data_IF_295811454066
#
_entry.id   IF_295811454066
#
_cell.length_a   1.000
_cell.length_b   1.000
_cell.length_c   1.000
_cell.angle_alpha   90.00
_cell.angle_beta   90.00
_cell.angle_gamma   90.00
#
_symmetry.space_group_name_H-M   'P 1'
#
loop_
_entity.id
_entity.type
_entity.pdbx_description
1 polymer ?
#
# COMPACT_ATOMS: atom_id res chain seq x y z
N UNK A 1 -4.42 -4.16 14.13
CA UNK A 1 -5.08 -4.61 13.29
C UNK A 1 -6.01 -5.85 13.85
N UNK A 2 -6.76 -6.26 13.14
CA UNK A 2 -7.53 -7.26 13.53
C UNK A 2 -7.40 -8.73 13.18
N UNK A 3 -6.57 -8.59 12.20
CA UNK A 3 -5.89 -10.15 11.61
C UNK A 3 -4.62 -10.77 12.42
N UNK A 4 -4.39 -12.08 12.53
CA UNK A 4 -3.59 -12.54 12.83
C UNK A 4 -2.52 -13.19 11.87
N UNK A 5 -3.36 -14.05 10.33
CA UNK A 5 -3.02 -14.14 9.47
C UNK A 5 -4.31 -13.87 8.23
N UNK A 6 -3.84 -12.93 7.75
CA UNK A 6 -4.72 -12.86 6.30
C UNK A 6 -4.00 -13.21 4.68
N UNK A 7 -4.80 -13.60 4.08
CA UNK A 7 -4.12 -13.62 2.04
C UNK A 7 -5.38 -13.40 1.79
N UNK A 8 -5.16 -12.71 0.65
CA UNK A 8 -5.98 -12.46 -0.60
C UNK A 8 -5.43 -12.59 -1.66
N UNK A 9 -6.04 -12.94 -2.64
CA UNK A 9 -5.17 -13.32 -3.95
C UNK A 9 -6.31 -12.24 -4.84
N UNK A 10 -5.58 -11.53 -5.32
CA UNK A 10 -6.33 -10.33 -6.37
C UNK A 10 -6.67 -10.60 -7.83
N UNK A 11 -7.78 -10.57 -8.48
CA UNK A 11 -7.28 -10.88 -10.13
C UNK A 11 -6.95 -9.65 -10.39
N UNK A 12 -6.60 -9.34 -12.13
CA UNK A 12 -5.99 -8.37 -12.52
C UNK A 12 -6.69 -6.98 -13.38
N UNK A 13 -8.05 -6.99 -12.70
CA UNK A 13 -9.15 -6.24 -13.09
C UNK A 13 -9.66 -5.87 -11.61
N UNK A 14 -10.88 -5.65 -11.64
CA UNK A 14 -11.62 -4.98 -10.34
C UNK A 14 -11.89 -6.45 -9.87
N UNK A 15 -12.01 -5.96 -8.52
CA UNK A 15 -11.58 -6.75 -7.43
C UNK A 15 -12.76 -6.49 -5.90
N UNK A 16 -13.61 -6.82 -5.60
CA UNK A 16 -14.44 -6.81 -4.59
C UNK A 16 -14.05 -7.86 -3.32
N UNK A 17 -14.07 -6.48 -2.08
CA UNK A 17 -14.29 -6.68 -1.20
C UNK A 17 -15.14 -6.68 -0.47
N UNK A 18 -15.73 -7.99 0.05
CA UNK A 18 -17.09 -7.98 0.97
C UNK A 18 -17.74 -8.43 2.31
N UNK A 19 -18.03 -8.15 3.48
CA UNK A 19 -18.08 -8.26 4.85
C UNK A 19 -18.54 -7.31 5.83
N UNK A 20 -19.12 -7.61 6.54
CA UNK A 20 -19.73 -6.83 7.50
C UNK A 20 -19.01 -5.69 8.43
N UNK A 21 -19.64 -4.94 9.08
CA UNK A 21 -18.91 -3.71 9.49
C UNK A 21 -18.07 -3.78 10.77
N UNK A 22 -16.77 -3.25 10.81
CA UNK A 22 -15.85 -3.88 11.58
C UNK A 22 -14.89 -5.25 11.78
N UNK A 23 -15.22 -5.80 10.11
CA UNK A 23 -14.93 -7.13 9.77
C UNK A 23 -13.23 -6.90 9.49
N UNK A 24 -12.60 -5.62 8.91
CA UNK A 24 -11.16 -5.30 9.29
C UNK A 24 -11.13 -5.01 7.23
N UNK A 25 -12.29 -4.70 6.31
CA UNK A 25 -11.94 -4.38 5.28
C UNK A 25 -10.93 -3.48 5.05
N UNK A 26 -11.45 -2.05 5.33
CA UNK A 26 -10.05 -1.22 5.20
C UNK A 26 -9.17 -1.28 5.72
N UNK A 27 -8.77 -2.15 6.60
CA UNK A 27 -7.44 -3.04 6.92
C UNK A 27 -6.93 -3.41 6.14
N UNK A 28 -7.34 -4.16 5.35
CA UNK A 28 -6.77 -4.59 4.02
C UNK A 28 -5.95 -3.11 3.21
N UNK A 29 -6.81 -2.12 2.83
CA UNK A 29 -6.34 -1.16 2.38
C UNK A 29 -5.02 -0.09 2.82
N UNK A 30 -5.34 -0.08 4.26
CA UNK A 30 -4.28 0.47 5.05
C UNK A 30 -3.01 -0.39 4.77
N UNK A 31 -2.84 -1.78 5.00
CA UNK A 31 -1.90 -2.82 4.71
C UNK A 31 -0.75 -2.44 3.44
N UNK A 32 -1.84 -2.52 2.66
CA UNK A 32 -1.34 -2.09 1.01
C UNK A 32 -0.98 -0.69 0.77
N UNK A 33 -1.21 0.16 1.37
CA UNK A 33 -0.85 0.99 1.21
C UNK A 33 0.30 1.56 2.29
N UNK A 34 0.54 1.11 2.83
CA UNK A 34 1.88 1.13 4.16
C UNK A 34 2.69 0.04 3.57
N UNK A 35 2.54 -0.81 3.04
CA UNK A 35 3.73 -1.92 2.41
C UNK A 35 4.23 -1.39 1.47
N UNK A 36 3.40 -0.30 0.30
CA UNK A 36 4.31 0.57 -0.63
C UNK A 36 4.87 1.81 -0.38
N UNK A 37 5.23 1.61 1.05
CA UNK A 37 5.88 3.15 1.09
C UNK A 37 5.44 4.59 1.46
N UNK A 38 3.97 4.21 1.60
CA UNK A 38 2.61 5.50 2.53
C UNK A 38 3.47 6.11 4.29
N UNK A 39 3.26 6.92 3.98
CA UNK A 39 3.61 7.88 5.42
C UNK A 39 2.13 6.81 6.38
N UNK A 40 2.71 6.80 7.63
CA UNK A 40 1.59 6.21 8.46
C UNK A 40 0.60 6.92 8.68
N UNK A 41 0.35 8.46 8.63
CA UNK A 41 -0.69 9.19 8.75
C UNK A 41 -1.14 9.57 6.97
N UNK A 42 -0.71 8.61 6.49
CA UNK A 42 -1.38 8.92 4.80
C UNK A 42 -2.92 7.73 5.25
N UNK A 43 -2.73 6.94 5.91
CA UNK A 43 -3.62 5.77 6.37
C UNK A 43 -4.95 6.63 7.15
N UNK A 44 -5.20 7.42 8.03
CA UNK A 44 -5.78 7.33 8.84
C UNK A 44 -6.17 7.01 9.84
N UNK A 45 -5.34 6.00 10.33
CA UNK A 45 -5.18 4.28 11.21
C UNK A 45 -4.14 5.06 12.34
N UNK A 46 -4.45 5.89 12.58
CA UNK A 46 -2.93 6.10 13.93
C UNK A 46 -1.78 7.42 13.12
N UNK A 47 -1.09 8.00 14.41
CA UNK A 47 0.10 9.14 13.86
C UNK A 47 1.41 7.50 13.74
N UNK A 48 1.27 7.10 14.13
CA UNK A 48 2.45 5.68 14.33
C UNK A 48 1.99 4.32 13.73
N UNK A 49 2.91 4.06 12.67
CA UNK A 49 2.90 2.55 12.00
C UNK A 49 2.62 1.41 13.13
N UNK A 50 2.94 1.32 14.48
CA UNK A 50 2.77 0.35 15.06
C UNK A 50 1.22 0.16 15.78
N UNK A 51 0.33 1.10 15.72
CA UNK A 51 -0.89 1.05 15.28
C UNK A 51 -1.87 0.05 14.82
N UNK A 52 -0.96 -0.50 13.51
CA UNK A 52 -0.94 -1.39 12.08
C UNK A 52 -0.81 -3.10 12.99
N UNK A 53 -0.24 -3.04 14.05
CA UNK A 53 0.45 -4.36 14.79
C UNK A 53 -1.08 -4.65 15.16
N UNK A 54 -1.20 -5.77 15.52
CA UNK A 54 -2.53 -7.00 15.88
C UNK A 54 -2.33 -6.46 17.68
N UNK A 55 -3.05 -6.16 18.14
CA UNK A 55 -3.45 -5.88 19.94
C UNK A 55 -2.61 -7.39 20.45
N UNK A 56 -1.74 -7.58 21.71
CA UNK A 56 -1.26 -8.43 21.82
C UNK A 56 0.29 -8.71 20.79
N UNK A 57 0.70 -8.59 19.97
CA UNK A 57 1.36 -8.79 18.94
C UNK A 57 2.78 -7.64 19.15
N UNK A 58 3.67 -8.57 19.09
CA UNK A 58 5.29 -7.21 19.04
C UNK A 58 5.45 -6.57 17.35
N UNK A 59 5.18 -7.71 16.45
CA UNK A 59 5.50 -6.89 15.01
C UNK A 59 3.93 -7.71 14.21
N UNK A 60 4.46 -6.56 12.75
CA UNK A 60 3.43 -7.46 12.00
C UNK A 60 4.07 -7.31 10.58
N UNK A 61 3.56 -8.13 9.56
CA UNK A 61 4.69 -8.24 8.28
C UNK A 61 3.32 -8.39 7.21
N UNK A 62 3.84 -7.59 5.79
CA UNK A 62 2.42 -7.04 4.87
C UNK A 62 3.71 -7.61 3.79
N UNK A 63 3.12 -8.00 3.36
CA UNK A 63 3.72 -8.99 1.54
C UNK A 63 2.81 -8.30 0.87
N UNK A 64 3.22 -7.81 -0.26
CA UNK A 64 2.14 -7.77 -1.41
C UNK A 64 3.24 -7.94 -2.88
N UNK A 65 2.19 -8.55 -3.38
CA UNK A 65 2.97 -9.31 -5.19
C UNK A 65 2.45 -8.22 -5.85
N UNK A 66 3.50 -7.29 -6.95
CA UNK A 66 3.06 -6.98 -7.84
C UNK A 66 3.32 -7.49 -9.30
N UNK A 67 2.44 -7.84 -10.42
CA UNK A 67 3.36 -8.37 -11.40
C UNK A 67 4.30 -7.55 -11.97
N UNK A 68 5.02 -8.30 -12.64
CA UNK A 68 5.98 -7.47 -13.29
C UNK A 68 6.37 -8.48 -14.49
N UNK A 69 5.59 -8.42 -15.48
CA UNK A 69 5.20 -9.36 -16.87
C UNK A 69 5.14 -8.22 -17.92
N UNK A 70 4.81 -8.68 -19.23
CA UNK A 70 5.29 -7.52 -20.57
C UNK A 70 6.02 -6.90 -20.64
N UNK A 71 6.04 -5.64 -21.54
CA UNK A 71 6.93 -5.49 -21.84
C UNK A 71 7.44 -4.06 -21.51
N UNK A 72 6.77 -3.33 -20.48
CA UNK A 72 7.21 -2.43 -19.15
C UNK A 72 7.59 -3.27 -17.94
N UNK A 73 8.04 -4.56 -17.66
CA UNK A 73 8.27 -4.70 -17.20
C UNK A 73 9.98 -4.16 -16.32
N UNK A 74 9.48 -4.01 -14.80
CA UNK A 74 11.15 -3.37 -14.35
C UNK A 74 11.68 -4.41 -14.30
N UNK A 75 13.23 -4.41 -14.49
CA UNK A 75 14.37 -5.22 -14.29
C UNK A 75 13.82 -6.54 -14.26
N UNK A 76 13.44 -7.16 -15.41
CA UNK A 76 12.25 -8.93 -15.75
C UNK A 76 13.46 -9.50 -15.45
N UNK A 77 15.22 -9.28 -15.98
CA UNK A 77 15.73 -10.38 -15.65
C UNK A 77 16.01 -10.37 -14.09
N UNK A 78 16.07 -9.29 -12.69
CA UNK A 78 16.56 -9.53 -11.84
C UNK A 78 15.76 -9.66 -10.82
N UNK A 79 14.05 -9.41 -11.57
CA UNK A 79 13.01 -9.37 -10.18
C UNK A 79 12.05 -11.07 -10.99
N UNK A 80 11.94 -11.19 -12.21
CA UNK A 80 11.33 -11.70 -13.20
C UNK A 80 9.70 -11.78 -13.04
N UNK A 81 9.00 -12.76 -13.18
CA UNK A 81 7.45 -12.36 -13.30
C UNK A 81 6.51 -11.18 -12.32
N UNK A 82 7.19 -11.23 -11.22
CA UNK A 82 6.65 -10.44 -10.34
C UNK A 82 7.89 -10.31 -9.17
N UNK A 83 6.86 -8.55 -8.20
CA UNK A 83 8.22 -8.55 -7.52
C UNK A 83 7.42 -8.42 -6.29
N UNK A 84 8.10 -9.10 -5.15
CA UNK A 84 7.78 -8.82 -3.74
C UNK A 84 8.02 -8.15 -2.98
N UNK A 85 7.05 -7.45 -2.75
CA UNK A 85 7.31 -6.23 -1.16
C UNK A 85 6.70 -6.62 -0.05
N UNK A 86 7.91 -6.67 1.03
CA UNK A 86 7.76 -7.00 2.28
C UNK A 86 8.49 -5.76 3.25
N UNK A 87 7.03 -5.24 4.15
CA UNK A 87 6.92 -4.68 4.82
C UNK A 87 7.23 -5.31 6.14
N UNK A 88 7.83 -4.86 6.95
CA UNK A 88 7.82 -5.72 8.57
C UNK A 88 8.09 -4.43 9.51
N UNK A 89 7.02 -4.41 9.89
CA UNK A 89 6.38 -3.42 11.26
C UNK A 89 6.60 -4.07 12.85
N UNK A 90 7.90 -2.97 13.26
CA UNK A 90 8.13 -3.68 14.68
C UNK A 90 6.78 -2.86 15.85
N UNK A 91 6.21 -3.12 17.04
CA UNK A 91 5.89 -2.54 17.76
C UNK A 91 7.02 -1.19 18.65
N UNK A 92 8.43 -1.85 18.38
CA UNK A 92 9.09 -1.22 19.04
C UNK A 92 10.06 -0.90 18.35
N UNK A 93 11.01 0.36 17.90
CA UNK A 93 12.19 0.17 16.72
C UNK A 93 11.86 0.62 15.34
N UNK A 94 12.65 0.68 14.23
CA UNK A 94 12.58 0.48 13.15
C UNK A 94 12.47 -0.74 12.04
N UNK A 95 10.96 -0.31 11.79
CA UNK A 95 10.47 -1.76 10.42
C UNK A 95 11.59 -1.48 8.96
N UNK A 96 12.01 -2.37 8.51
CA UNK A 96 12.41 -2.96 7.28
C UNK A 96 11.74 -3.09 6.34
N UNK A 97 11.82 -3.26 4.95
CA UNK A 97 11.75 -3.67 3.78
C UNK A 97 12.33 -4.81 3.12
N UNK A 98 11.85 -5.62 2.89
CA UNK A 98 12.53 -6.47 1.87
C UNK A 98 11.79 -6.29 0.39
N UNK A 99 12.68 -6.24 -0.98
CA UNK A 99 12.01 -6.60 -1.93
C UNK A 99 12.54 -7.57 -2.53
N UNK A 100 11.68 -8.49 -3.06
CA UNK A 100 12.43 -9.96 -3.71
C UNK A 100 11.39 -9.89 -5.05
N UNK A 101 12.83 -10.74 -5.62
CA UNK A 101 12.37 -11.57 -7.11
C UNK A 101 11.34 -12.69 -6.97
N UNK A 102 10.98 -12.79 -7.96
CA UNK A 102 9.99 -13.68 -8.37
C UNK A 102 10.28 -15.22 -7.67
N UNK A 103 11.32 -15.52 -7.33
CA UNK A 103 11.95 -17.14 -6.71
C UNK A 103 12.33 -16.94 -5.01
N UNK A 104 11.91 -15.34 -4.50
CA UNK A 104 12.11 -15.32 -3.28
C UNK A 104 13.48 -14.42 -2.61
N UNK A 105 14.11 -14.44 -3.82
CA UNK A 105 15.91 -13.93 -3.45
C UNK A 105 15.60 -12.71 -2.89
N UNK A 106 16.55 -12.07 -2.07
CA UNK A 106 16.24 -10.31 -1.51
C UNK A 106 16.72 -9.56 -2.32
N UNK A 107 16.43 -8.83 -3.30
CA UNK A 107 17.28 -7.83 -4.21
C UNK A 107 17.54 -6.86 -3.61
N UNK A 108 16.69 -6.02 -2.75
CA UNK A 108 17.12 -4.94 -2.34
C UNK A 108 16.56 -4.69 -0.74
N UNK A 109 16.80 -4.02 0.42
CA UNK A 109 16.22 -3.65 1.43
C UNK A 109 15.98 -2.03 1.56
N UNK A 110 16.46 -1.03 0.42
CA UNK A 110 16.45 -0.03 0.13
C UNK A 110 15.49 0.61 0.09
N UNK A 111 14.97 2.13 0.51
CA UNK A 111 13.38 2.61 -0.16
C UNK A 111 13.44 3.05 -1.57
N UNK A 112 14.60 3.65 -1.65
CA UNK A 112 15.17 4.27 -2.68
C UNK A 112 14.49 2.70 -3.83
N UNK A 113 15.19 1.78 -3.82
CA UNK A 113 14.50 0.65 -4.97
C UNK A 113 12.94 0.82 -4.90
N UNK A 114 12.38 0.73 -3.54
CA UNK A 114 10.90 0.93 -3.77
C UNK A 114 10.40 1.95 -4.65
N UNK A 115 10.62 2.79 -4.07
CA UNK A 115 10.46 4.22 -4.90
C UNK A 115 10.63 4.02 -6.38
N UNK A 116 11.61 3.51 -7.15
CA UNK A 116 11.89 3.39 -8.42
C UNK A 116 10.90 2.84 -9.42
N UNK A 117 10.80 1.76 -8.16
CA UNK A 117 9.80 0.61 -8.42
C UNK A 117 7.97 1.03 -8.52
N UNK A 118 7.82 1.72 -7.95
CA UNK A 118 6.92 2.27 -7.90
C UNK A 118 6.65 3.53 -8.98
N UNK A 119 7.57 4.48 -9.04
CA UNK A 119 7.00 5.12 -10.36
C UNK A 119 7.56 5.00 -11.52
N UNK A 120 8.36 3.53 -11.67
CA UNK A 120 8.16 3.19 -12.84
C UNK A 120 6.87 2.19 -13.27
N UNK A 121 6.05 1.62 -12.04
CA UNK A 121 5.03 1.11 -12.53
C UNK A 121 4.04 1.96 -12.35
N UNK A 122 4.20 4.08 -11.72
CA UNK A 122 2.92 4.35 -12.10
C UNK A 122 1.98 4.30 -10.66
N UNK A 123 2.29 3.36 -9.78
CA UNK A 123 2.09 3.14 -8.86
C UNK A 123 2.17 4.71 -7.43
N UNK A 124 1.26 5.27 -7.76
CA UNK A 124 1.22 6.46 -7.00
C UNK A 124 0.36 6.05 -5.65
N UNK A 125 0.95 5.99 -4.48
CA UNK A 125 0.39 5.43 -2.81
C UNK A 125 -0.23 6.70 -2.29
N UNK A 126 0.62 7.53 -2.62
CA UNK A 126 0.30 9.15 -1.77
C UNK A 126 -0.55 9.94 -2.41
N UNK A 127 -1.24 9.20 -3.62
CA UNK A 127 -2.06 10.14 -4.19
C UNK A 127 -3.65 9.51 -4.01
N UNK A 128 -4.38 10.66 -3.17
CA UNK A 128 -5.47 10.70 -2.84
C UNK A 128 -6.61 10.18 -3.37
N UNK A 129 -6.71 10.30 -4.45
CA UNK A 129 -7.36 10.03 -5.87
C UNK A 129 -7.24 8.36 -6.07
N UNK A 130 -5.89 7.87 -6.51
CA UNK A 130 -5.78 6.15 -6.20
C UNK A 130 -6.22 6.07 -4.96
N UNK A 131 -5.52 6.19 -3.65
CA UNK A 131 -5.99 5.53 -2.89
C UNK A 131 -7.42 6.47 -2.05
N UNK A 132 -8.56 6.32 -2.41
CA UNK A 132 -9.34 6.55 -1.64
C UNK A 132 -9.91 5.92 -0.07
N UNK A 133 -9.57 6.27 0.98
CA UNK A 133 -10.13 6.04 2.38
C UNK A 133 -11.50 6.13 2.37
N UNK A 134 -12.18 5.63 3.22
CA UNK A 134 -13.57 6.12 3.82
C UNK A 134 -13.66 7.07 4.16
N UNK A 135 -12.90 7.61 5.13
CA UNK A 135 -13.27 8.89 5.18
C UNK A 135 -12.50 10.18 4.63
N UNK A 136 -12.05 9.64 3.99
CA UNK A 136 -11.94 10.93 2.76
C UNK A 136 -12.74 11.10 1.91
N UNK A 137 -13.38 9.82 1.18
CA UNK A 137 -14.48 9.72 0.50
C UNK A 137 -15.74 10.59 1.10
N UNK A 138 -15.55 10.63 2.28
CA UNK A 138 -17.07 10.91 3.35
C UNK A 138 -16.63 12.92 3.44
N UNK A 139 -15.32 13.22 3.72
CA UNK A 139 -14.99 14.57 3.52
C UNK A 139 -14.77 15.01 2.41
N UNK A 140 -14.47 14.09 1.21
CA UNK A 140 -14.54 14.88 0.03
C UNK A 140 -16.18 15.00 -0.84
N UNK A 141 -17.18 14.76 -0.36
CA UNK A 141 -18.24 14.71 -0.59
C UNK A 141 -18.70 15.84 0.07
N UNK A 142 -18.98 15.76 1.61
CA UNK A 142 -19.60 16.40 2.60
C UNK A 142 -18.98 17.94 2.73
N UNK A 143 -17.57 18.36 2.94
CA UNK A 143 -16.50 19.48 3.33
C UNK A 143 -15.88 19.85 2.61
N UNK A 144 -15.55 19.70 1.08
CA UNK A 144 -14.46 20.04 0.34
C UNK A 144 -14.99 21.50 -0.22
N UNK A 145 -14.59 22.38 -0.03
CA UNK A 145 -14.55 23.70 -0.81
C UNK A 145 -14.16 23.50 -1.94
N UNK A 146 -15.23 24.35 -3.40
CA UNK A 146 -14.91 24.04 -4.73
C UNK A 146 -13.30 24.27 -4.84
N UNK A 147 -12.19 25.03 -4.45
CA UNK A 147 -11.52 24.99 -4.43
C UNK A 147 -10.26 24.05 -4.23
N UNK A 148 -10.72 23.22 -2.96
CA UNK A 148 -10.00 22.22 -2.58
C UNK A 148 -10.44 20.98 -3.86
N UNK A 149 -11.98 21.11 -3.82
CA UNK A 149 -12.00 20.03 -5.43
C UNK A 149 -11.42 20.14 -6.19
N UNK A 150 -11.17 21.53 -6.98
CA UNK A 150 -10.48 21.87 -8.18
C UNK A 150 -8.90 21.57 -8.03
N UNK A 151 -8.40 22.01 -7.19
CA UNK A 151 -6.79 21.41 -6.53
C UNK A 151 -6.85 20.23 -6.81
N UNK A 152 -7.71 19.04 -5.91
CA UNK A 152 -7.59 17.99 -6.64
C UNK A 152 -7.80 17.23 -7.87
N UNK A 153 -8.66 17.48 -8.66
CA UNK A 153 -8.58 17.64 -10.18
C UNK A 153 -7.48 17.93 -10.85
N UNK A 154 -6.80 19.10 -10.47
CA UNK A 154 -5.80 19.71 -11.25
C UNK A 154 -4.62 18.49 -11.07
N UNK A 155 -4.30 18.01 -9.91
CA UNK A 155 -3.27 16.81 -9.44
C UNK A 155 -3.60 15.76 -10.42
N UNK A 156 -4.37 15.44 -11.00
CA UNK A 156 -5.00 14.04 -11.65
C UNK A 156 -4.26 14.84 -13.06
N UNK A 157 -4.26 16.09 -13.61
CA UNK A 157 -4.23 16.49 -15.19
C UNK A 157 -2.71 16.44 -15.60
N UNK A 158 -1.89 16.56 -14.85
CA UNK A 158 -0.32 16.79 -14.81
C UNK A 158 0.70 15.28 -14.20
N UNK A 159 -0.07 13.84 -14.27
CA UNK A 159 0.20 12.50 -13.69
C UNK A 159 -0.20 11.42 -15.01
#
# INVERSE_FOLDING_TARGET
>A
MCHQYLKIDLGPKVNFVIGHNGSGKSAILSAITVALGAKANATNRGRNLSALIREGANAALVTVHITNKGPDAYRHDVYGDKIIVERKILKDGVGNYHIRSSSGKIISTKREELTAILDHMVIQVDNQLVILTQDMAREFLNSSSPNEKYKVIILISYT
#
